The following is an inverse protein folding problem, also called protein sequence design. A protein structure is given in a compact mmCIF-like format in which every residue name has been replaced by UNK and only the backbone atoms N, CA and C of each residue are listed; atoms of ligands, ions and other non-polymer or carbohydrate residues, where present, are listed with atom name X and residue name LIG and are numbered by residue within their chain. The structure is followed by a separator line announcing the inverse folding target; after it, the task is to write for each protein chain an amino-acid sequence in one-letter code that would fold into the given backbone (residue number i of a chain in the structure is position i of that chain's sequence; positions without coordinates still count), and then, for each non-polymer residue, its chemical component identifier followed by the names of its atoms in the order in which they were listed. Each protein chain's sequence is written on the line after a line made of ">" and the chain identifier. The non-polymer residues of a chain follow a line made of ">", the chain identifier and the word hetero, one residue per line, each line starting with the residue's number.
data_IF_233395420485
#
_entry.id   IF_233395420485
#
_cell.length_a   1.000
_cell.length_b   1.000
_cell.length_c   1.000
_cell.angle_alpha   90.00
_cell.angle_beta   90.00
_cell.angle_gamma   90.00
#
_symmetry.space_group_name_H-M   'P 1'
#
loop_
_entity.id
_entity.type
_entity.pdbx_description
1 polymer ?
#
# COMPACT_ATOMS: atom_id res chain seq x y z
N UNK A 1 -10.26 9.66 32.60
CA UNK A 1 -9.46 8.89 31.82
C UNK A 1 -9.51 8.76 30.60
N UNK A 2 -8.86 9.38 29.67
CA UNK A 2 -9.15 9.35 28.37
C UNK A 2 -7.96 8.21 27.70
N UNK A 3 -9.16 7.05 27.07
CA UNK A 3 -7.90 6.12 26.60
C UNK A 3 -7.87 6.63 25.43
N UNK A 4 -5.86 6.53 25.54
CA UNK A 4 -5.45 6.49 24.09
C UNK A 4 -5.71 5.62 23.43
N UNK A 5 -6.46 5.66 22.62
CA UNK A 5 -6.95 4.56 21.31
C UNK A 5 -5.56 4.26 20.58
N UNK A 6 -5.21 2.91 20.43
CA UNK A 6 -3.78 1.77 20.16
C UNK A 6 -4.24 2.63 18.67
N UNK A 7 -3.34 3.58 17.95
CA UNK A 7 -3.29 2.93 16.75
C UNK A 7 -3.76 1.59 16.01
N UNK A 8 -3.97 1.36 15.19
CA UNK A 8 -4.82 0.00 14.65
C UNK A 8 -3.86 -0.33 13.90
N UNK A 9 -3.06 -1.54 14.19
CA UNK A 9 -1.88 -2.26 13.45
C UNK A 9 -1.80 -2.07 11.92
N UNK A 10 -1.09 -1.86 11.03
CA UNK A 10 -0.99 -1.52 9.75
C UNK A 10 -1.77 -2.77 8.95
N UNK A 11 -1.51 -4.12 9.99
CA UNK A 11 -2.38 -5.04 9.17
C UNK A 11 -3.72 -5.10 9.55
N UNK A 12 -4.60 -4.43 10.07
CA UNK A 12 -6.39 -3.73 10.50
C UNK A 12 -6.13 -3.24 8.94
N UNK A 13 -5.66 -2.32 8.56
CA UNK A 13 -5.91 -1.23 7.19
C UNK A 13 -5.87 -2.13 5.96
N UNK A 14 -5.58 -3.53 5.67
CA UNK A 14 -5.59 -4.25 4.51
C UNK A 14 -6.33 -5.82 4.95
N UNK A 15 -5.98 -5.92 6.14
CA UNK A 15 -7.11 -6.79 6.62
C UNK A 15 -7.91 -6.94 7.61
N UNK A 16 -8.92 -6.16 7.81
CA UNK A 16 -9.42 -5.74 9.37
C UNK A 16 -10.61 -6.75 9.51
N UNK A 17 -10.43 -7.56 10.63
CA UNK A 17 -10.88 -8.41 11.75
C UNK A 17 -11.27 -8.01 12.52
N UNK A 18 -12.68 -6.89 12.57
CA UNK A 18 -13.66 -6.95 13.63
C UNK A 18 -14.52 -8.35 14.28
N UNK A 19 -15.00 -8.40 15.60
CA UNK A 19 -16.07 -9.25 15.26
C UNK A 19 -17.25 -9.31 14.62
N UNK A 20 -17.76 -10.41 13.77
CA UNK A 20 -19.15 -10.58 12.86
C UNK A 20 -17.99 -9.73 11.76
N UNK A 21 -17.48 -9.46 11.00
CA UNK A 21 -16.75 -9.36 9.79
C UNK A 21 -17.12 -10.53 8.60
N UNK A 22 -17.85 -9.94 7.47
CA UNK A 22 -18.45 -11.04 7.02
C UNK A 22 -18.09 -10.85 5.56
N UNK A 23 -17.91 -11.94 4.82
CA UNK A 23 -17.26 -12.06 3.56
C UNK A 23 -17.81 -12.59 2.52
N UNK A 24 -18.39 -12.84 1.10
CA UNK A 24 -19.01 -13.34 0.69
C UNK A 24 -18.18 -13.58 -0.86
N UNK A 25 -17.83 -14.97 -1.31
CA UNK A 25 -16.82 -14.64 -2.60
C UNK A 25 -17.79 -15.49 -3.45
N UNK A 26 -17.72 -15.25 -4.46
CA UNK A 26 -17.97 -16.21 -5.83
C UNK A 26 -16.71 -16.81 -6.61
N UNK A 27 -16.58 -17.58 -6.51
CA UNK A 27 -14.73 -18.45 -7.14
C UNK A 27 -15.62 -19.30 -8.06
N UNK A 28 -14.19 -19.73 -9.52
CA UNK A 28 -14.18 -20.41 -10.15
C UNK A 28 -12.71 -21.45 -10.20
N UNK A 29 -12.96 -22.21 -10.71
CA UNK A 29 -10.89 -22.80 -11.28
C UNK A 29 -12.01 -23.27 -12.80
N UNK A 30 -10.93 -23.02 -13.95
CA UNK A 30 -11.41 -23.29 -14.96
C UNK A 30 -11.26 -24.75 -15.64
N UNK A 31 -10.85 -25.88 -14.26
CA UNK A 31 -10.91 -27.23 -14.72
C UNK A 31 -11.40 -27.58 -13.73
N UNK A 32 -11.54 -27.23 -12.46
CA UNK A 32 -12.01 -28.16 -11.27
C UNK A 32 -13.36 -27.84 -10.72
N UNK A 33 -13.50 -26.16 -11.00
CA UNK A 33 -14.63 -25.58 -10.57
C UNK A 33 -15.29 -24.62 -11.54
N UNK A 34 -15.71 -24.97 -12.78
CA UNK A 34 -15.83 -24.17 -13.78
C UNK A 34 -17.08 -23.57 -14.02
N UNK A 35 -18.43 -24.22 -13.32
CA UNK A 35 -19.66 -23.74 -12.79
C UNK A 35 -19.96 -22.91 -12.02
N UNK A 36 -18.58 -22.19 -10.53
CA UNK A 36 -18.35 -21.67 -10.27
C UNK A 36 -19.29 -22.05 -8.41
N UNK A 37 -18.90 -21.94 -7.27
CA UNK A 37 -19.76 -22.00 -5.80
C UNK A 37 -19.23 -20.31 -5.29
N UNK A 38 -19.92 -20.47 -4.24
CA UNK A 38 -20.07 -19.16 -3.58
C UNK A 38 -19.45 -19.73 -2.02
N UNK A 39 -18.44 -18.87 -1.48
CA UNK A 39 -18.41 -19.22 0.04
C UNK A 39 -18.40 -18.25 0.96
N UNK A 40 -19.05 -18.19 1.81
CA UNK A 40 -19.05 -17.01 2.80
C UNK A 40 -17.93 -17.65 4.37
N UNK A 41 -17.32 -16.42 4.28
CA UNK A 41 -16.21 -16.50 5.60
C UNK A 41 -16.76 -15.32 6.98
N UNK A 42 -16.41 -15.88 8.00
CA UNK A 42 -16.93 -14.69 8.81
C UNK A 42 -15.68 -14.77 10.00
N UNK A 43 -15.25 -13.52 10.75
CA UNK A 43 -14.51 -13.75 11.63
C UNK A 43 -15.46 -14.67 13.26
N UNK A 44 -14.68 -15.39 13.33
CA UNK A 44 -15.21 -16.26 14.67
C UNK A 44 -14.54 -16.03 15.65
N UNK A 45 -14.68 -15.58 16.80
CA UNK A 45 -14.51 -15.19 18.09
C UNK A 45 -14.47 -16.05 19.15
N UNK A 46 -15.03 -17.42 18.65
CA UNK A 46 -14.98 -17.95 20.20
C UNK A 46 -13.83 -18.73 20.65
N UNK A 47 -13.17 -19.15 19.80
CA UNK A 47 -11.74 -19.57 20.55
C UNK A 47 -10.59 -18.66 20.39
N UNK A 48 -10.36 -17.39 20.82
CA UNK A 48 -9.55 -17.03 21.13
C UNK A 48 -8.15 -16.95 22.13
N UNK A 49 -8.39 -18.91 22.20
CA UNK A 49 -7.08 -19.48 23.51
C UNK A 49 -5.88 -19.62 22.76
N UNK A 50 -6.12 -20.25 21.27
CA UNK A 50 -5.35 -20.80 20.50
C UNK A 50 -4.72 -19.89 19.15
N UNK A 51 -5.57 -18.98 19.09
CA UNK A 51 -5.43 -18.20 18.07
C UNK A 51 -5.01 -17.01 18.22
N UNK A 52 -4.84 -15.75 17.47
CA UNK A 52 -4.83 -14.15 17.72
C UNK A 52 -6.25 -14.30 17.14
N UNK A 53 -6.67 -14.28 16.04
CA UNK A 53 -7.93 -14.65 15.69
C UNK A 53 -8.17 -15.10 14.84
N UNK A 54 -9.83 -15.61 14.22
CA UNK A 54 -9.55 -16.65 13.98
C UNK A 54 -10.95 -16.38 12.55
N UNK A 55 -10.54 -16.88 11.34
CA UNK A 55 -11.42 -16.90 10.25
C UNK A 55 -12.32 -18.50 10.23
N UNK A 56 -13.44 -18.62 9.78
CA UNK A 56 -14.48 -19.68 9.49
C UNK A 56 -15.15 -19.49 8.48
N UNK A 57 -15.13 -20.51 7.52
CA UNK A 57 -15.37 -20.29 5.89
C UNK A 57 -16.58 -21.29 6.23
N UNK A 58 -17.92 -21.08 5.26
CA UNK A 58 -18.92 -22.07 5.10
C UNK A 58 -18.99 -22.11 3.24
N UNK A 59 -19.23 -23.34 2.94
CA UNK A 59 -19.43 -23.00 1.32
C UNK A 59 -20.33 -24.59 1.03
N UNK A 60 -20.47 -24.78 -0.10
CA UNK A 60 -20.67 -26.15 -0.35
C UNK A 60 -20.35 -26.04 -1.99
N UNK A 61 -19.63 -27.32 -2.24
CA UNK A 61 -18.88 -28.36 -3.37
C UNK A 61 -19.67 -28.94 -4.37
N UNK A 62 -19.98 -29.09 -5.32
CA UNK A 62 -20.32 -30.37 -6.30
C UNK A 62 -19.16 -31.23 -6.51
N UNK A 63 -19.40 -32.31 -5.82
CA UNK A 63 -18.53 -33.70 -6.04
C UNK A 63 -19.34 -34.20 -7.28
N UNK A 64 -18.72 -34.61 -8.12
CA UNK A 64 -19.13 -35.56 -9.01
C UNK A 64 -19.17 -37.08 -8.63
N UNK A 65 -20.17 -37.64 -8.52
CA UNK A 65 -20.71 -38.94 -7.83
C UNK A 65 -19.69 -40.30 -9.11
N UNK A 66 -18.37 -40.66 -8.72
CA UNK A 66 -17.73 -41.28 -9.39
C UNK A 66 -18.31 -42.39 -10.39
N UNK A 67 -17.76 -42.29 -11.32
CA UNK A 67 -18.72 -43.02 -12.73
C UNK A 67 -18.64 -44.30 -12.30
N UNK A 68 -20.48 -44.99 -12.67
CA UNK A 68 -20.26 -46.51 -12.90
C UNK A 68 -19.94 -46.40 -14.19
N UNK A 69 -19.06 -46.41 -15.20
CA UNK A 69 -19.39 -46.77 -16.52
C UNK A 69 -19.88 -46.27 -17.50
N UNK A 70 -20.90 -45.22 -17.33
CA UNK A 70 -21.62 -44.76 -18.55
C UNK A 70 -20.99 -43.50 -19.34
N UNK A 71 -21.67 -43.38 -20.36
CA UNK A 71 -21.18 -42.28 -21.09
C UNK A 71 -21.89 -40.99 -21.20
N UNK A 72 -22.65 -40.72 -20.16
CA UNK A 72 -23.36 -39.02 -19.65
C UNK A 72 -22.43 -38.70 -18.95
N UNK A 73 -23.04 -37.35 -19.06
CA UNK A 73 -22.56 -36.70 -17.70
C UNK A 73 -22.82 -37.02 -16.38
N UNK A 74 -21.77 -37.13 -15.72
CA UNK A 74 -22.09 -37.03 -13.89
C UNK A 74 -23.06 -36.94 -13.22
N UNK A 75 -23.98 -37.14 -12.65
CA UNK A 75 -24.32 -37.06 -11.42
C UNK A 75 -23.47 -36.49 -10.27
N UNK A 76 -23.45 -34.84 -9.67
CA UNK A 76 -23.06 -34.27 -8.65
C UNK A 76 -23.79 -34.18 -7.81
N UNK A 77 -23.24 -34.03 -6.77
CA UNK A 77 -23.73 -34.36 -5.16
C UNK A 77 -23.32 -32.69 -4.80
N UNK A 78 -24.00 -32.19 -3.73
CA UNK A 78 -23.75 -30.86 -2.98
C UNK A 78 -22.56 -31.18 -1.37
N UNK A 79 -21.74 -31.13 -1.61
CA UNK A 79 -20.81 -31.45 0.17
C UNK A 79 -20.83 -30.31 0.62
N UNK A 80 -20.67 -30.27 2.16
CA UNK A 80 -20.39 -29.06 2.81
C UNK A 80 -18.74 -28.86 2.39
N UNK A 81 -18.37 -27.76 2.51
CA UNK A 81 -16.93 -27.01 2.62
C UNK A 81 -16.81 -26.31 3.80
N UNK A 82 -16.15 -26.19 4.84
CA UNK A 82 -16.42 -25.58 5.59
C UNK A 82 -14.80 -25.64 6.65
N UNK A 83 -14.04 -24.67 7.44
CA UNK A 83 -13.10 -24.84 8.06
C UNK A 83 -12.83 -23.37 9.00
N UNK A 84 -11.48 -23.75 9.34
CA UNK A 84 -11.06 -22.74 10.27
C UNK A 84 -10.03 -22.37 9.93
N UNK A 85 -9.56 -20.49 9.85
CA UNK A 85 -8.07 -20.27 9.69
C UNK A 85 -7.43 -19.24 11.13
N UNK A 86 -6.48 -20.12 11.63
CA UNK A 86 -5.80 -18.88 12.70
C UNK A 86 -5.15 -17.98 11.77
N UNK A 87 -4.70 -16.98 12.29
CA UNK A 87 -4.05 -15.70 12.30
C UNK A 87 -3.39 -14.98 13.65
N UNK A 88 -1.84 -14.62 13.29
CA UNK A 88 -1.72 -13.47 14.17
C UNK A 88 -1.00 -12.34 13.64
N UNK A 89 -0.89 -11.06 13.87
CA UNK A 89 -0.48 -9.62 13.38
C UNK A 89 0.62 -9.14 14.14
N UNK A 90 1.40 -9.52 13.44
CA UNK A 90 2.97 -9.25 13.75
C UNK A 90 3.67 -8.04 13.18
N UNK A 91 4.35 -7.58 14.00
CA UNK A 91 5.13 -6.19 13.75
C UNK A 91 5.76 -6.25 11.85
N UNK A 92 6.04 -7.23 11.34
CA UNK A 92 6.41 -7.00 10.02
C UNK A 92 5.34 -8.62 9.28
N UNK A 93 4.16 -8.38 9.53
CA UNK A 93 3.00 -8.94 8.81
C UNK A 93 1.93 -9.54 9.43
N UNK A 94 0.85 -9.96 8.82
CA UNK A 94 0.02 -11.15 8.94
C UNK A 94 0.40 -12.55 8.73
N UNK A 95 0.39 -12.85 9.74
CA UNK A 95 1.05 -14.75 9.64
C UNK A 95 0.06 -15.76 9.99
N UNK A 96 -0.14 -16.73 9.12
CA UNK A 96 -1.04 -17.59 9.20
C UNK A 96 -0.60 -18.60 10.19
N UNK A 97 -1.17 -19.20 11.93
CA UNK A 97 -0.36 -20.01 12.61
C UNK A 97 -0.92 -21.00 12.55
N UNK A 98 -2.59 -21.34 12.33
CA UNK A 98 -2.81 -22.85 11.55
C UNK A 98 -4.40 -23.09 11.04
N UNK A 99 -4.20 -23.87 10.76
CA UNK A 99 -5.75 -23.95 9.84
C UNK A 99 -6.16 -25.34 10.12
N UNK A 100 -7.65 -25.78 9.61
CA UNK A 100 -8.17 -27.05 9.54
C UNK A 100 -9.31 -26.72 8.59
N UNK A 101 -9.85 -28.23 7.98
CA UNK A 101 -11.27 -28.08 7.26
C UNK A 101 -11.65 -29.56 6.59
N UNK A 102 -12.46 -29.33 6.23
CA UNK A 102 -13.48 -30.55 5.83
C UNK A 102 -13.97 -30.20 4.30
N UNK A 103 -12.34 -30.18 3.56
CA UNK A 103 -12.81 -29.97 1.82
C UNK A 103 -13.29 -31.03 0.99
N UNK A 104 -14.08 -31.69 0.95
CA UNK A 104 -14.59 -33.11 -0.29
C UNK A 104 -13.56 -32.91 -1.26
N UNK A 105 -13.18 -34.21 -1.48
CA UNK A 105 -12.10 -34.48 -2.57
C UNK A 105 -12.92 -34.24 -4.04
N UNK A 106 -12.52 -33.04 -4.60
CA UNK A 106 -13.16 -33.05 -6.19
C UNK A 106 -11.91 -33.37 -6.82
N UNK A 107 -12.81 -34.47 -7.71
CA UNK A 107 -11.67 -34.77 -9.05
C UNK A 107 -10.84 -34.47 -9.18
N UNK A 108 -9.92 -34.40 -8.69
CA UNK A 108 -7.89 -34.62 -8.40
C UNK A 108 -7.82 -33.15 -9.06
N UNK A 109 -7.47 -32.22 -8.51
CA UNK A 109 -5.50 -31.58 -8.33
C UNK A 109 -5.42 -32.17 -7.09
N UNK A 110 -4.26 -33.08 -7.61
CA UNK A 110 -3.14 -33.84 -6.32
C UNK A 110 -2.65 -32.61 -5.63
N UNK A 111 -2.72 -32.17 -4.91
CA UNK A 111 -2.43 -31.07 -3.80
C UNK A 111 -1.37 -32.46 -2.34
N UNK A 112 -0.89 -33.85 -3.47
CA UNK A 112 -0.45 -34.90 -2.62
C UNK A 112 0.41 -35.56 -3.76
N UNK A 113 1.49 -36.15 -3.12
CA UNK A 113 2.23 -37.06 -4.09
C UNK A 113 1.00 -38.43 -4.12
N UNK A 114 1.65 -38.95 -5.43
CA UNK A 114 0.83 -40.38 -5.73
C UNK A 114 0.95 -41.21 -4.60
N UNK A 115 1.53 -41.13 -3.41
CA UNK A 115 1.94 -42.25 -2.36
C UNK A 115 1.14 -42.25 -1.20
N UNK A 116 0.02 -40.32 -1.34
CA UNK A 116 -0.37 -40.49 0.19
C UNK A 116 -2.17 -40.78 0.05
N UNK A 117 -2.53 -41.42 0.65
CA UNK A 117 -3.75 -42.06 0.63
C UNK A 117 -4.89 -41.30 1.48
N UNK A 118 -4.65 -40.45 1.71
CA UNK A 118 -5.43 -39.14 2.19
C UNK A 118 -5.28 -38.03 1.89
N UNK A 119 -5.26 -37.19 0.93
CA UNK A 119 -5.02 -35.79 0.77
C UNK A 119 -6.46 -35.09 0.76
N UNK A 120 -6.11 -34.16 1.49
CA UNK A 120 -6.84 -33.01 1.87
C UNK A 120 -6.93 -32.26 0.76
N UNK A 121 -7.36 -32.10 -0.23
CA UNK A 121 -8.04 -31.56 -1.14
C UNK A 121 -9.00 -30.20 -0.92
N UNK A 122 -7.76 -28.78 -1.02
CA UNK A 122 -8.53 -27.71 0.04
C UNK A 122 -9.16 -26.78 -1.27
N UNK A 123 -9.26 -27.14 -2.35
CA UNK A 123 -10.03 -27.02 -3.41
C UNK A 123 -11.39 -25.72 -3.64
N UNK A 124 -12.21 -26.32 -2.52
CA UNK A 124 -13.36 -25.92 -1.71
C UNK A 124 -13.09 -24.29 -0.96
N UNK A 125 -11.93 -23.96 -0.81
CA UNK A 125 -11.96 -22.60 0.14
C UNK A 125 -10.96 -21.76 -0.57
N UNK A 126 -11.82 -20.51 -0.55
CA UNK A 126 -11.05 -19.16 -1.29
C UNK A 126 -9.93 -18.82 -0.51
N UNK A 127 -10.15 -18.80 0.74
CA UNK A 127 -9.43 -18.68 1.78
C UNK A 127 -8.16 -19.52 1.93
N UNK A 128 -7.76 -20.71 1.37
CA UNK A 128 -7.30 -21.77 1.19
C UNK A 128 -6.15 -21.48 0.02
N UNK A 129 -7.02 -20.52 -1.05
CA UNK A 129 -5.81 -19.68 -1.88
C UNK A 129 -5.42 -18.78 -1.65
N UNK A 130 -5.85 -18.05 -1.13
CA UNK A 130 -5.31 -16.54 -0.51
C UNK A 130 -3.85 -17.04 0.39
N UNK A 131 -4.37 -18.03 1.21
CA UNK A 131 -2.83 -18.58 1.65
C UNK A 131 -1.90 -19.45 1.78
N UNK A 132 -2.26 -20.23 0.73
CA UNK A 132 -1.63 -21.20 -0.11
C UNK A 132 -0.11 -20.70 -0.35
N UNK A 133 0.74 -20.93 0.41
CA UNK A 133 2.39 -20.30 -0.53
C UNK A 133 2.88 -19.33 0.43
N UNK A 134 1.79 -18.54 1.08
CA UNK A 134 1.83 -17.38 1.85
C UNK A 134 1.84 -17.38 3.44
N UNK A 135 2.14 -18.49 4.19
CA UNK A 135 2.14 -18.46 5.52
C UNK A 135 2.48 -17.58 6.21
N UNK A 136 3.74 -17.16 5.94
CA UNK A 136 4.77 -16.02 6.56
C UNK A 136 5.52 -15.26 5.84
N UNK A 137 5.22 -14.19 6.19
CA UNK A 137 3.84 -13.29 6.35
C UNK A 137 2.75 -13.35 5.15
N UNK A 138 1.47 -13.52 5.25
CA UNK A 138 0.61 -13.39 4.22
C UNK A 138 0.66 -12.53 3.11
N UNK A 139 0.57 -11.28 4.25
CA UNK A 139 1.09 -10.03 3.76
C UNK A 139 1.90 -9.62 4.61
N UNK A 140 3.22 -8.51 3.53
CA UNK A 140 3.87 -8.04 4.59
C UNK A 140 4.13 -6.50 5.26
N UNK A 141 3.96 -5.83 6.13
CA UNK A 141 4.29 -4.67 6.60
C UNK A 141 5.38 -4.04 7.02
N UNK A 142 5.91 -2.84 6.53
CA UNK A 142 5.02 -1.85 5.61
C UNK A 142 5.22 -2.42 4.08
N UNK A 143 3.94 -2.01 3.56
CA UNK A 143 3.63 -2.54 1.86
C UNK A 143 4.63 -1.53 1.59
N UNK A 144 5.49 -1.77 0.84
CA UNK A 144 6.34 -1.02 0.54
C UNK A 144 5.96 -1.27 -1.14
N UNK A 145 5.89 0.50 -2.21
CA UNK A 145 6.16 0.14 -3.64
C UNK A 145 7.18 -0.66 -4.04
N UNK A 146 7.42 -1.46 -4.99
CA UNK A 146 8.30 -2.70 -5.43
C UNK A 146 9.41 -3.62 -4.55
N UNK A 147 8.87 -3.71 -3.09
CA UNK A 147 8.94 -4.58 -2.32
C UNK A 147 8.40 -5.94 -2.40
N UNK A 148 9.81 -6.68 -2.24
CA UNK A 148 9.87 -8.18 -2.38
C UNK A 148 9.62 -8.98 -0.93
N UNK A 149 9.20 -10.11 -0.53
CA UNK A 149 9.77 -11.12 0.42
C UNK A 149 9.29 -12.33 0.09
N UNK A 150 9.88 -13.24 0.60
CA UNK A 150 9.64 -14.71 0.88
C UNK A 150 8.61 -15.06 1.98
N UNK A 151 7.83 -16.18 1.54
CA UNK A 151 7.50 -16.42 2.40
C UNK A 151 7.56 -18.18 3.01
N UNK A 152 7.15 -18.98 4.13
CA UNK A 152 7.17 -20.39 3.85
C UNK A 152 6.03 -20.44 4.46
N UNK A 153 5.72 -21.92 3.80
CA UNK A 153 4.10 -22.83 4.28
C UNK A 153 4.69 -23.97 4.63
N UNK A 154 3.29 -25.09 4.55
CA UNK A 154 3.80 -26.12 4.89
C UNK A 154 4.44 -26.09 6.56
N UNK A 155 4.14 -27.55 7.16
CA UNK A 155 4.32 -27.39 8.20
C UNK A 155 6.09 -28.54 8.21
N UNK A 156 6.30 -28.59 7.23
CA UNK A 156 7.68 -29.22 6.65
C UNK A 156 8.68 -27.95 5.77
N UNK A 157 7.48 -27.17 5.55
CA UNK A 157 8.35 -25.44 4.71
C UNK A 157 8.67 -26.05 3.42
N UNK A 158 7.27 -26.84 2.56
CA UNK A 158 7.66 -27.41 1.53
C UNK A 158 7.30 -26.63 0.50
N UNK A 159 6.03 -25.98 1.26
CA UNK A 159 5.66 -24.42 0.22
C UNK A 159 6.71 -23.73 0.29
N UNK A 160 6.95 -23.04 -0.70
CA UNK A 160 7.73 -21.63 -0.81
C UNK A 160 6.78 -20.39 -1.34
N UNK A 161 7.48 -19.27 -1.50
CA UNK A 161 6.86 -18.21 -2.22
C UNK A 161 7.74 -16.95 -2.31
N UNK A 162 7.93 -16.32 -3.12
CA UNK A 162 8.30 -15.27 -3.26
C UNK A 162 6.98 -14.06 -3.77
N UNK A 163 7.27 -12.82 -2.77
CA UNK A 163 5.91 -12.00 -2.82
C UNK A 163 6.29 -10.53 -3.56
N UNK A 164 5.41 -9.69 -4.11
CA UNK A 164 6.07 -8.74 -4.77
C UNK A 164 4.80 -7.90 -4.64
N UNK A 165 4.34 -6.41 -4.21
CA UNK A 165 3.44 -5.96 -3.94
C UNK A 165 4.24 -4.66 -5.69
N UNK A 166 2.88 -5.18 -5.69
CA UNK A 166 2.71 -4.18 -7.12
C UNK A 166 2.00 -2.46 -7.25
N UNK A 167 1.59 -2.38 -6.02
CA UNK A 167 1.38 -0.94 -6.00
C UNK A 167 -0.35 -0.70 -5.98
N UNK A 168 -0.66 0.20 -5.43
CA UNK A 168 -2.10 0.55 -5.04
C UNK A 168 -2.73 0.79 -6.53
N UNK A 169 -3.94 0.14 -6.52
CA UNK A 169 -4.82 0.05 -8.00
C UNK A 169 -6.16 0.37 -7.67
N UNK A 170 -7.19 0.64 -8.45
CA UNK A 170 -8.28 0.98 -8.38
C UNK A 170 -9.19 -0.06 -8.98
N UNK A 171 -9.78 -1.12 -8.26
CA UNK A 171 -10.65 -2.48 -9.06
C UNK A 171 -12.07 -2.26 -8.77
N UNK A 172 -12.39 -3.13 -9.34
CA UNK A 172 -14.09 -3.01 -9.81
C UNK A 172 -14.41 -4.69 -9.35
N UNK A 173 -15.47 -4.74 -8.22
CA UNK A 173 -16.06 -6.51 -7.93
C UNK A 173 -17.27 -5.82 -7.43
N UNK A 174 -18.38 -7.11 -7.52
CA UNK A 174 -19.70 -7.19 -7.36
C UNK A 174 -19.70 -6.32 -6.13
N UNK A 175 -19.23 -6.92 -5.23
CA UNK A 175 -19.36 -5.84 -3.95
C UNK A 175 -19.36 -4.59 -3.67
N UNK A 176 -18.35 -4.17 -4.72
CA UNK A 176 -17.90 -2.74 -4.88
C UNK A 176 -17.82 -2.51 -6.34
N UNK A 177 -18.65 -1.86 -7.54
CA UNK A 177 -19.52 -1.46 -8.22
C UNK A 177 -18.55 -0.31 -8.71
N UNK A 178 -18.36 0.57 -8.02
CA UNK A 178 -18.16 2.04 -7.95
C UNK A 178 -16.31 2.05 -7.65
N UNK A 179 -15.71 0.90 -7.81
CA UNK A 179 -14.34 0.25 -7.19
C UNK A 179 -13.83 0.64 -6.66
N UNK A 180 -12.96 -0.17 -5.35
CA UNK A 180 -12.13 0.01 -4.16
C UNK A 180 -10.90 0.07 -4.47
N UNK A 181 -10.00 1.07 -3.65
CA UNK A 181 -8.68 0.96 -3.69
C UNK A 181 -7.91 -0.35 -3.30
N UNK A 182 -7.20 -0.97 -3.76
CA UNK A 182 -7.00 -2.39 -3.03
C UNK A 182 -5.67 -1.82 -3.65
N UNK A 183 -4.70 -2.94 -2.78
CA UNK A 183 -3.07 -3.03 -2.51
C UNK A 183 -2.97 -4.81 -3.20
N UNK A 184 -2.18 -4.53 -4.53
CA UNK A 184 -1.91 -5.38 -5.42
C UNK A 184 -0.68 -6.49 -5.19
N UNK A 185 -0.56 -7.45 -4.81
CA UNK A 185 0.59 -8.28 -4.16
C UNK A 185 0.14 -9.60 -5.53
N UNK A 186 1.96 -9.98 -6.00
CA UNK A 186 1.80 -11.20 -6.77
C UNK A 186 3.03 -12.15 -6.31
N UNK A 187 2.41 -13.37 -5.65
CA UNK A 187 3.36 -14.37 -5.27
C UNK A 187 3.65 -15.31 -6.54
N UNK A 188 4.76 -15.42 -6.57
CA UNK A 188 5.60 -16.78 -7.31
C UNK A 188 5.31 -17.85 -6.40
N UNK A 189 4.43 -18.84 -6.42
CA UNK A 189 4.60 -19.90 -5.44
C UNK A 189 5.35 -21.26 -5.95
N UNK A 190 6.07 -21.94 -5.59
CA UNK A 190 6.53 -23.46 -5.86
C UNK A 190 6.61 -24.40 -4.31
N UNK A 191 6.13 -25.50 -5.11
CA UNK A 191 5.73 -26.70 -4.27
C UNK A 191 7.34 -27.16 -4.17
N UNK A 192 7.95 -28.11 -2.93
CA UNK A 192 9.35 -28.33 -3.32
C UNK A 192 9.19 -29.61 -2.90
N UNK A 193 9.68 -30.69 -3.60
CA UNK A 193 10.08 -32.56 -3.15
C UNK A 193 8.85 -33.42 -3.91
N UNK A 194 7.85 -32.28 -4.21
CA UNK A 194 6.13 -33.32 -4.71
C UNK A 194 6.42 -33.13 -6.05
N UNK A 195 6.98 -34.33 -7.08
CA UNK A 195 6.28 -34.51 -8.52
C UNK A 195 4.68 -34.44 -8.84
N UNK A 196 4.35 -33.52 -9.12
CA UNK A 196 2.84 -33.39 -9.63
C UNK A 196 1.76 -32.28 -9.46
N UNK A 197 2.57 -31.28 -7.96
CA UNK A 197 1.51 -30.79 -7.62
C UNK A 197 1.51 -29.06 -8.42
N UNK A 198 1.66 -29.50 -9.30
CA UNK A 198 1.20 -28.35 -10.24
C UNK A 198 0.31 -27.23 -10.19
N UNK A 199 -1.27 -27.70 -9.90
CA UNK A 199 -2.18 -27.22 -8.96
C UNK A 199 -1.54 -26.06 -7.88
N UNK A 200 -0.79 -27.10 -6.43
CA UNK A 200 -0.33 -25.61 -5.80
C UNK A 200 0.81 -24.82 -6.24
N UNK A 201 1.61 -25.33 -7.38
CA UNK A 201 2.47 -24.29 -7.76
C UNK A 201 1.81 -22.76 -8.94
N UNK A 202 2.75 -21.92 -9.01
CA UNK A 202 1.81 -20.88 -10.10
C UNK A 202 2.20 -19.59 -9.62
N UNK A 203 2.19 -18.64 -10.56
CA UNK A 203 1.89 -17.54 -10.20
C UNK A 203 0.05 -16.49 -9.86
N UNK A 204 0.10 -16.39 -8.62
CA UNK A 204 -0.91 -15.40 -7.75
C UNK A 204 -1.22 -14.39 -7.44
N UNK A 205 -2.05 -13.74 -8.07
CA UNK A 205 -2.24 -12.14 -7.85
C UNK A 205 -3.33 -12.19 -6.68
N UNK A 206 -3.23 -11.52 -5.10
CA UNK A 206 -4.12 -10.87 -4.41
C UNK A 206 -4.55 -9.51 -4.81
N UNK A 207 -5.56 -9.18 -4.51
CA UNK A 207 -6.25 -7.62 -4.37
C UNK A 207 -6.82 -7.57 -3.21
N UNK A 208 -5.90 -6.80 -2.43
CA UNK A 208 -6.01 -6.63 -0.87
C UNK A 208 -6.82 -5.14 -0.84
N UNK A 209 -8.31 -5.03 -0.63
CA UNK A 209 -8.91 -3.81 -0.87
C UNK A 209 -8.89 -3.14 0.96
N UNK A 210 -8.59 -1.47 0.78
CA UNK A 210 -8.10 -1.02 1.66
C UNK A 210 -9.49 -0.67 2.56
N UNK A 211 -9.48 -1.08 4.10
CA UNK A 211 -10.47 -1.17 5.15
C UNK A 211 -11.82 -2.80 4.82
N UNK A 212 -11.12 -3.71 3.57
CA UNK A 212 -11.98 -4.43 3.31
C UNK A 212 -11.07 -6.05 3.76
N UNK A 213 -10.10 -6.39 3.09
CA UNK A 213 -9.78 -7.68 3.03
C UNK A 213 -9.16 -7.65 1.74
N UNK A 214 -8.79 -9.13 1.37
CA UNK A 214 -8.90 -9.62 -0.05
C UNK A 214 -10.15 -9.20 -0.76
N UNK A 215 -10.30 -8.79 -2.05
CA UNK A 215 -11.62 -8.79 -2.89
C UNK A 215 -11.37 -9.57 -4.33
N UNK A 216 -10.13 -9.92 -4.74
CA UNK A 216 -10.09 -10.31 -5.88
C UNK A 216 -8.51 -11.57 -6.10
N UNK A 217 -8.90 -12.68 -6.06
CA UNK A 217 -8.10 -13.23 -6.28
C UNK A 217 -7.77 -14.23 -7.94
N UNK A 218 -6.30 -14.22 -8.27
CA UNK A 218 -6.36 -14.87 -9.47
C UNK A 218 -4.85 -15.74 -9.41
N UNK A 219 -5.22 -16.71 -9.44
CA UNK A 219 -4.16 -17.74 -9.78
C UNK A 219 -4.13 -18.89 -10.73
N UNK A 220 -2.83 -18.41 -11.57
CA UNK A 220 -2.79 -19.24 -12.81
C UNK A 220 -1.53 -20.08 -12.20
N UNK A 221 -1.99 -21.55 -12.30
CA UNK A 221 -1.26 -22.93 -11.66
C UNK A 221 -0.37 -22.86 -13.03
N UNK A 222 0.32 -24.31 -12.12
CA UNK A 222 1.30 -24.72 -13.07
C UNK A 222 0.70 -25.91 -14.18
N UNK A 223 -0.53 -26.39 -13.65
CA UNK A 223 -0.77 -27.41 -14.60
C UNK A 223 -1.98 -26.68 -15.25
N UNK A 224 -2.02 -25.86 -15.91
CA UNK A 224 -2.78 -24.77 -16.46
C UNK A 224 -4.04 -24.41 -16.73
N UNK A 225 -4.79 -24.36 -15.33
CA UNK A 225 -5.66 -24.40 -15.04
C UNK A 225 -5.53 -22.92 -14.06
N UNK A 226 -6.96 -22.32 -14.30
CA UNK A 226 -6.93 -20.92 -13.68
C UNK A 226 -8.12 -20.84 -12.25
N UNK A 227 -7.51 -20.37 -11.25
CA UNK A 227 -8.55 -19.76 -10.16
C UNK A 227 -8.79 -18.56 -9.66
N UNK A 228 -9.96 -18.45 -10.26
CA UNK A 228 -10.12 -16.70 -9.83
C UNK A 228 -11.53 -16.65 -8.72
N UNK A 229 -10.96 -15.97 -7.67
CA UNK A 229 -12.38 -15.42 -6.79
C UNK A 229 -12.74 -13.71 -6.64
N UNK A 230 -13.84 -13.20 -6.43
CA UNK A 230 -14.02 -11.95 -6.56
C UNK A 230 -15.09 -12.10 -5.23
N UNK A 231 -15.09 -10.80 -4.69
CA UNK A 231 -15.66 -10.50 -3.65
C UNK A 231 -17.23 -10.41 -3.74
N UNK A 232 -18.13 -10.75 -3.37
CA UNK A 232 -19.39 -10.54 -4.38
C UNK A 232 -20.28 -9.76 -2.88
N UNK A 233 -19.83 -9.68 -2.03
CA UNK A 233 -20.70 -9.06 -0.69
C UNK A 233 -19.61 -9.20 0.58
N UNK A 234 -19.82 -8.05 1.59
CA UNK A 234 -19.54 -7.66 2.57
C UNK A 234 -20.35 -6.99 3.72
N UNK A 235 -20.35 -6.92 4.86
CA UNK A 235 -20.29 -6.26 5.80
C UNK A 235 -19.58 -4.76 6.08
N UNK A 236 -18.60 -5.23 6.10
CA UNK A 236 -17.52 -3.92 5.57
C UNK A 236 -17.86 -2.76 5.09
N UNK A 237 -17.33 -1.50 5.10
CA UNK A 237 -17.32 -0.33 4.70
C UNK A 237 -15.63 -0.40 4.62
N UNK A 238 -15.15 0.17 3.45
CA UNK A 238 -14.10 1.00 2.80
C UNK A 238 -14.17 1.96 2.86
N UNK A 239 -13.35 2.59 3.91
CA UNK A 239 -13.18 4.51 3.85
C UNK A 239 -12.08 4.33 2.88
N UNK A 240 -12.66 4.99 1.84
CA UNK A 240 -12.25 5.52 1.07
C UNK A 240 -11.29 6.37 1.03
N UNK A 241 -9.74 6.14 1.42
CA UNK A 241 -9.07 7.52 1.40
C UNK A 241 -9.01 8.54 0.37
N UNK A 242 -8.80 10.05 0.89
CA UNK A 242 -8.58 10.66 0.08
C UNK A 242 -7.39 10.72 -0.77
N UNK A 243 -8.21 11.06 -2.26
CA UNK A 243 -7.14 10.81 -3.08
C UNK A 243 -5.84 12.14 -2.95
N UNK A 244 -4.44 11.77 -3.63
CA UNK A 244 -3.46 13.12 -3.07
C UNK A 244 -3.66 14.42 -3.79
N UNK A 245 -4.98 14.68 -4.64
CA UNK A 245 -5.41 16.18 -4.87
C UNK A 245 -5.86 16.70 -3.86
N UNK A 246 -6.18 16.12 -3.00
CA UNK A 246 -7.54 16.82 -1.74
C UNK A 246 -6.36 17.57 -0.93
N UNK A 247 -4.81 16.73 -0.82
CA UNK A 247 -4.05 17.31 -0.05
C UNK A 247 -2.80 18.26 -0.97
N UNK A 248 -2.92 18.24 -2.26
CA UNK A 248 -2.28 19.21 -3.01
C UNK A 248 -3.05 19.46 -4.10
N UNK A 249 -3.55 20.90 -3.88
CA UNK A 249 -4.75 21.12 -4.69
C UNK A 249 -4.17 21.92 -6.17
N UNK A 250 -4.67 21.78 -7.17
CA UNK A 250 -3.65 22.27 -8.40
C UNK A 250 -4.72 22.80 -9.39
N UNK A 251 -5.92 23.83 -8.57
CA UNK A 251 -6.80 25.32 -9.05
C UNK A 251 -5.84 26.34 -9.50
N UNK A 252 -5.88 26.91 -10.53
CA UNK A 252 -5.28 27.81 -10.88
C UNK A 252 -6.07 29.61 -10.00
N UNK A 253 -4.93 30.17 -9.49
CA UNK A 253 -5.50 31.16 -8.80
C UNK A 253 -5.03 30.28 -7.17
N UNK A 254 -5.16 29.58 -6.89
CA UNK A 254 -4.88 29.36 -5.47
C UNK A 254 -3.29 29.62 -5.09
N UNK A 255 -3.35 30.11 -3.94
CA UNK A 255 -2.09 31.09 -3.49
C UNK A 255 -1.79 30.79 -1.95
N UNK A 256 -0.14 30.76 -1.30
CA UNK A 256 0.05 30.82 -0.44
C UNK A 256 1.17 31.52 0.20
N UNK A 257 0.80 32.17 1.18
CA UNK A 257 2.32 32.69 1.11
C UNK A 257 2.79 31.97 2.11
N UNK A 258 4.63 32.01 2.04
CA UNK A 258 5.30 30.95 3.34
C UNK A 258 6.59 31.72 3.83
N UNK A 259 6.61 31.25 5.03
CA UNK A 259 7.87 32.01 5.92
C UNK A 259 8.74 30.17 6.01
N UNK A 260 9.96 30.89 5.62
CA UNK A 260 10.87 29.89 5.79
C UNK A 260 12.20 30.71 6.83
N UNK A 261 12.16 29.78 7.53
CA UNK A 261 13.36 30.21 8.42
C UNK A 261 14.89 28.79 8.89
N UNK A 262 15.91 29.40 8.94
CA UNK A 262 17.07 28.44 9.27
C UNK A 262 18.41 28.93 10.03
N UNK A 263 18.30 29.31 10.93
CA UNK A 263 18.70 30.14 12.23
C UNK A 263 20.48 29.78 12.31
N UNK A 264 20.50 29.07 11.58
CA UNK A 264 21.91 28.80 11.08
C UNK A 264 22.66 29.39 9.91
N UNK A 265 21.46 29.58 8.80
CA UNK A 265 21.95 29.86 7.28
C UNK A 265 21.12 31.03 6.80
N UNK A 266 20.36 31.53 7.14
CA UNK A 266 19.81 32.40 6.93
C UNK A 266 19.52 33.56 8.40
N UNK A 267 20.34 34.69 7.79
CA UNK A 267 20.41 35.78 9.24
C UNK A 267 18.54 36.53 9.42
N UNK A 268 18.16 35.81 8.37
CA UNK A 268 16.11 36.23 8.93
C UNK A 268 15.76 35.55 7.83
N UNK A 269 14.18 35.35 8.07
CA UNK A 269 13.17 34.41 7.40
C UNK A 269 12.91 35.14 5.68
N UNK A 270 13.24 34.29 5.29
CA UNK A 270 12.72 34.42 3.87
C UNK A 270 11.12 34.11 3.56
N UNK A 271 10.31 35.07 3.09
CA UNK A 271 8.66 35.24 2.65
C UNK A 271 9.05 35.28 1.65
N UNK A 272 8.36 33.99 0.54
CA UNK A 272 7.69 33.39 -0.50
C UNK A 272 6.19 33.67 -0.31
N UNK A 273 5.39 34.16 -1.69
CA UNK A 273 4.24 33.31 -2.19
C UNK A 273 4.27 32.16 -3.44
N UNK A 274 3.67 31.20 -3.19
CA UNK A 274 3.71 30.28 -4.01
C UNK A 274 2.06 30.44 -4.58
N UNK A 275 1.76 29.69 -6.19
CA UNK A 275 0.57 30.58 -6.81
C UNK A 275 0.49 29.31 -7.51
N UNK A 276 -0.27 28.47 -7.82
CA UNK A 276 -0.71 28.03 -9.27
C UNK A 276 -1.03 28.29 -10.08
N UNK A 277 -0.31 28.95 -11.05
CA UNK A 277 -0.33 29.88 -12.25
C UNK A 277 -1.01 28.93 -13.21
N UNK A 278 -0.90 28.26 -13.52
CA UNK A 278 -1.65 27.06 -14.33
C UNK A 278 -2.03 26.03 -14.55
N UNK A 279 -3.02 25.29 -15.11
CA UNK A 279 -3.26 23.56 -14.78
C UNK A 279 -4.26 23.51 -16.08
N UNK A 280 -3.32 22.15 -16.34
CA UNK A 280 -4.10 21.52 -17.55
C UNK A 280 -3.89 19.95 -17.68
N UNK A 281 -4.78 19.15 -17.99
CA UNK A 281 -4.56 17.67 -17.77
C UNK A 281 -3.98 16.78 -16.76
N UNK A 282 -4.20 17.11 -15.43
CA UNK A 282 -4.14 16.50 -14.78
C UNK A 282 -2.47 16.94 -13.78
N UNK A 283 -2.06 18.05 -14.54
CA UNK A 283 -0.56 19.01 -14.17
C UNK A 283 -1.03 20.49 -14.15
N UNK A 284 -0.15 20.79 -13.16
CA UNK A 284 -0.42 22.21 -12.78
C UNK A 284 1.26 22.97 -12.66
N UNK A 285 1.40 23.93 -13.09
CA UNK A 285 2.41 24.68 -13.17
C UNK A 285 2.10 25.43 -11.72
N UNK A 286 3.40 25.25 -10.77
CA UNK A 286 3.22 26.76 -9.59
C UNK A 286 4.18 28.02 -10.09
N UNK A 287 4.50 28.68 -9.70
CA UNK A 287 5.19 29.68 -9.66
C UNK A 287 5.62 29.95 -7.85
N UNK A 288 6.54 30.26 -7.56
CA UNK A 288 7.43 30.60 -6.03
C UNK A 288 7.92 32.14 -6.63
N UNK A 289 7.51 32.99 -5.27
CA UNK A 289 8.10 34.55 -6.13
C UNK A 289 8.75 34.86 -4.23
N UNK A 290 9.60 35.29 -4.12
CA UNK A 290 9.82 36.06 -2.86
C UNK A 290 9.10 37.45 -2.50
N UNK A 291 8.76 37.58 -1.95
CA UNK A 291 8.26 39.20 -1.17
C UNK A 291 9.05 39.77 -0.22
N UNK A 292 9.70 39.16 0.25
CA UNK A 292 10.70 39.49 1.28
C UNK A 292 12.03 38.24 1.78
N UNK A 293 13.13 38.76 2.01
CA UNK A 293 14.23 38.18 2.89
C UNK A 293 15.43 38.08 2.10
N UNK A 294 16.34 37.40 2.23
CA UNK A 294 18.05 37.52 2.30
C UNK A 294 18.39 36.57 0.63
N UNK A 295 17.04 35.81 0.47
CA UNK A 295 17.47 34.94 -1.02
C UNK A 295 16.85 35.63 -2.25
N UNK A 296 15.65 36.33 -2.10
CA UNK A 296 15.06 36.94 -2.88
C UNK A 296 15.05 35.80 -4.10
N UNK A 297 14.17 34.70 -3.99
CA UNK A 297 13.84 33.60 -4.83
C UNK A 297 13.25 34.03 -5.74
N UNK A 298 12.81 33.50 -6.87
CA UNK A 298 12.14 32.71 -7.98
C UNK A 298 11.96 31.60 -8.35
N UNK A 299 10.68 30.66 -8.91
CA UNK A 299 10.37 29.37 -9.01
C UNK A 299 9.82 29.66 -9.83
N UNK A 300 9.82 28.49 -11.08
CA UNK A 300 8.64 27.69 -11.78
C UNK A 300 8.87 26.59 -11.51
N UNK A 301 8.21 25.14 -11.11
CA UNK A 301 7.29 23.95 -11.36
C UNK A 301 6.22 23.76 -11.58
N UNK A 302 6.45 22.38 -12.06
CA UNK A 302 5.11 21.61 -12.98
C UNK A 302 5.14 20.28 -12.01
N UNK A 303 4.01 20.31 -11.45
CA UNK A 303 4.02 18.83 -10.88
C UNK A 303 2.56 18.39 -12.09
N UNK A 304 3.10 17.15 -11.82
CA UNK A 304 1.80 16.00 -12.88
C UNK A 304 1.21 15.25 -11.71
N UNK A 305 0.08 14.96 -11.85
CA UNK A 305 -0.52 13.53 -11.64
C UNK A 305 -0.75 12.01 -12.34
N UNK A 306 0.35 11.51 -11.60
CA UNK A 306 0.54 10.29 -12.37
C UNK A 306 -0.12 8.63 -11.91
N UNK A 307 -0.30 7.89 -11.89
CA UNK A 307 -0.60 6.27 -11.46
C UNK A 307 0.19 6.59 -10.14
N UNK A 308 1.24 6.71 -9.79
CA UNK A 308 2.10 6.54 -8.39
C UNK A 308 1.87 7.41 -7.87
N UNK A 309 1.10 8.69 -8.17
CA UNK A 309 1.21 9.60 -7.60
C UNK A 309 1.48 11.26 -8.14
N UNK A 310 1.69 12.67 -7.08
CA UNK A 310 2.23 13.63 -7.54
C UNK A 310 3.36 13.47 -7.78
N UNK A 311 3.60 13.92 -8.85
CA UNK A 311 5.55 13.93 -9.48
C UNK A 311 5.65 15.33 -9.64
N UNK A 312 6.63 16.25 -9.54
CA UNK A 312 6.98 17.43 -10.29
C UNK A 312 8.12 16.79 -10.81
N UNK A 313 7.85 17.38 -12.05
CA UNK A 313 8.36 16.89 -13.85
C UNK A 313 9.05 17.93 -14.37
N UNK A 314 9.03 19.20 -13.70
CA UNK A 314 9.97 20.50 -13.98
C UNK A 314 10.43 21.01 -12.66
N UNK A 315 11.34 21.89 -12.70
CA UNK A 315 11.75 22.67 -11.27
C UNK A 315 12.58 23.89 -12.31
N UNK A 316 12.84 24.70 -11.96
CA UNK A 316 13.78 25.83 -12.17
C UNK A 316 13.66 26.91 -11.71
N UNK A 317 14.56 27.28 -9.84
CA UNK A 317 14.41 28.06 -9.49
C UNK A 317 16.29 29.23 -9.64
N UNK A 318 16.26 30.44 -8.84
CA UNK A 318 16.99 31.23 -9.15
C UNK A 318 16.98 31.81 -7.73
N UNK A 319 17.64 32.50 -7.32
CA UNK A 319 18.30 33.14 -5.74
C UNK A 319 19.35 34.08 -5.45
N UNK A 320 19.13 34.85 -4.48
CA UNK A 320 20.90 35.69 -4.47
C UNK A 320 21.32 34.43 -3.78
N UNK A 321 22.64 34.16 -3.88
CA UNK A 321 23.70 33.46 -3.34
C UNK A 321 24.28 33.69 -2.23
N UNK A 322 23.77 33.13 -1.05
CA UNK A 322 24.26 34.10 0.25
C UNK A 322 25.67 33.25 0.45
N UNK A 323 26.71 34.05 1.10
CA UNK A 323 27.89 33.50 1.05
C UNK A 323 28.05 31.91 1.62
N UNK A 324 27.46 31.72 2.69
CA UNK A 324 27.36 30.65 3.74
C UNK A 324 26.16 29.75 3.69
N UNK A 325 25.68 30.15 2.49
CA UNK A 325 24.32 28.68 2.06
C UNK A 325 25.09 27.44 1.78
N UNK A 326 24.77 26.80 2.61
CA UNK A 326 24.88 25.14 2.25
C UNK A 326 24.90 24.92 0.58
N UNK A 327 25.88 24.24 -0.09
CA UNK A 327 25.44 23.67 -1.71
C UNK A 327 25.35 21.93 -1.09
N UNK A 328 24.33 21.49 -2.22
CA UNK A 328 23.89 20.22 -1.64
C UNK A 328 24.89 19.73 -3.41
N UNK A 329 24.97 18.71 -3.19
CA UNK A 329 25.38 17.77 -4.81
C UNK A 329 25.43 18.44 -5.48
N UNK A 330 25.88 18.59 -6.87
CA UNK A 330 26.32 19.17 -8.08
C UNK A 330 26.42 20.60 -8.20
N UNK A 331 26.27 21.40 -6.52
CA UNK A 331 26.00 22.59 -6.49
C UNK A 331 24.62 23.16 -6.35
N UNK A 332 24.30 22.35 -6.48
CA UNK A 332 23.19 22.55 -6.18
C UNK A 332 22.75 23.56 -4.58
N UNK A 333 21.37 24.21 -4.72
CA UNK A 333 20.95 24.95 -3.49
C UNK A 333 19.41 25.17 -3.25
N UNK A 334 18.89 24.93 -2.10
CA UNK A 334 17.41 25.36 -1.61
C UNK A 334 17.42 26.79 -1.89
N UNK A 335 16.24 27.09 -2.73
CA UNK A 335 16.09 28.57 -3.23
C UNK A 335 14.77 28.80 -2.41
N UNK A 336 13.66 27.86 -2.32
CA UNK A 336 12.08 28.18 -2.11
C UNK A 336 11.68 26.84 -0.92
N UNK A 337 10.61 27.35 -0.68
CA UNK A 337 10.22 26.27 0.23
C UNK A 337 9.89 24.75 -0.77
N UNK A 338 9.31 24.91 -1.79
CA UNK A 338 9.49 24.23 -3.00
C UNK A 338 10.42 23.39 -3.59
N UNK A 339 11.59 23.59 -3.60
CA UNK A 339 12.69 22.85 -3.47
C UNK A 339 12.93 22.05 -1.84
N UNK A 340 12.51 22.64 -0.97
CA UNK A 340 12.56 21.56 0.45
C UNK A 340 11.62 20.44 0.09
N UNK A 341 10.57 20.90 -0.19
CA UNK A 341 9.46 19.80 -0.29
C UNK A 341 9.65 18.41 -1.35
N UNK A 342 10.17 18.93 -2.47
CA UNK A 342 10.27 18.01 -3.62
C UNK A 342 11.78 17.37 -3.26
N UNK A 343 12.59 17.67 -2.40
CA UNK A 343 13.91 17.43 -2.60
C UNK A 343 14.01 15.44 -2.10
N UNK A 344 15.02 15.18 -2.86
CA UNK A 344 14.92 13.38 -2.55
C UNK A 344 13.39 12.98 -2.71
N UNK A 345 12.58 12.69 -3.27
CA UNK A 345 11.37 12.14 -3.26
C UNK A 345 10.52 12.42 -4.78
N UNK A 346 10.03 11.10 -5.60
CA UNK A 346 9.47 11.68 -6.62
C UNK A 346 9.18 9.64 -6.66
N UNK A 347 7.64 10.04 -6.57
CA UNK A 347 6.53 11.20 -6.09
C UNK A 347 6.41 11.46 -4.52
N UNK A 348 6.47 12.85 -4.90
CA UNK A 348 6.32 13.56 -3.63
C UNK A 348 5.26 12.94 -2.70
N UNK A 349 4.21 13.01 -3.22
CA UNK A 349 3.12 12.14 -2.34
C UNK A 349 2.47 10.75 -3.40
N UNK A 350 2.19 9.74 -2.56
CA UNK A 350 1.52 8.82 -3.27
C UNK A 350 0.43 9.04 -3.98
N UNK A 351 -0.35 8.50 -4.91
CA UNK A 351 -1.75 8.79 -5.33
C UNK A 351 -2.75 8.64 -4.41
N UNK A 352 -2.74 7.61 -3.22
CA UNK A 352 -3.52 7.84 -2.10
C UNK A 352 -2.71 7.27 -1.38
N UNK A 353 -2.60 8.63 -0.07
CA UNK A 353 -1.73 8.55 0.75
C UNK A 353 -1.93 8.31 1.87
N UNK A 354 -2.14 6.88 2.02
CA UNK A 354 -2.76 5.92 3.33
C UNK A 354 -1.47 5.70 4.80
N UNK A 355 -2.12 6.17 5.85
CA UNK A 355 -1.49 5.87 6.83
C UNK A 355 -0.67 4.40 6.77
N UNK A 356 0.46 4.77 7.30
CA UNK A 356 1.64 3.08 6.77
C UNK A 356 2.59 3.22 5.49
N UNK A 357 1.76 3.99 4.28
CA UNK A 357 2.59 4.13 3.16
C UNK A 357 3.78 4.56 3.28
N UNK A 358 4.69 4.11 2.56
CA UNK A 358 6.17 4.29 2.56
C UNK A 358 6.78 3.88 0.91
N UNK A 359 7.33 4.70 1.00
CA UNK A 359 8.41 4.88 -0.59
C UNK A 359 9.28 5.44 -0.81
N UNK A 360 10.25 5.06 -1.36
CA UNK A 360 11.97 5.15 -1.63
C UNK A 360 12.06 6.36 -2.58
N UNK A 361 12.88 7.31 -2.03
CA UNK A 361 14.01 8.19 -2.99
C UNK A 361 15.02 7.35 -3.11
N UNK A 362 15.31 8.10 -4.86
CA UNK A 362 17.31 7.24 -5.07
C UNK A 362 17.23 7.26 -6.88
N UNK A 363 15.84 7.80 -7.46
CA UNK A 363 16.04 7.57 -9.14
C UNK A 363 16.94 8.84 -9.45
N UNK A 364 18.57 8.32 -9.59
CA UNK A 364 18.93 9.46 -10.39
C UNK A 364 18.77 10.60 -11.35
N UNK A 365 17.61 9.83 -12.24
CA UNK A 365 17.05 10.76 -13.39
C UNK A 365 15.86 11.42 -12.99
N UNK A 366 15.71 11.39 -11.44
CA UNK A 366 14.42 12.16 -11.14
C UNK A 366 15.11 13.71 -10.97
N UNK A 367 14.65 14.94 -11.11
CA UNK A 367 15.33 16.34 -10.91
C UNK A 367 15.48 16.57 -10.06
N UNK A 368 16.60 17.11 -9.14
CA UNK A 368 17.41 17.46 -8.22
C UNK A 368 17.73 16.20 -7.57
N UNK A 369 17.60 15.01 -7.53
CA UNK A 369 17.93 13.62 -7.05
C UNK A 369 19.06 13.85 -6.63
N UNK A 370 19.97 14.12 -7.06
CA UNK A 370 21.89 13.87 -7.26
C UNK A 370 22.26 13.06 -6.15
N UNK A 371 22.24 11.62 -5.86
CA UNK A 371 22.35 10.71 -4.99
C UNK A 371 22.02 11.05 -3.53
N UNK A 372 20.54 11.56 -3.47
CA UNK A 372 20.12 11.04 -1.89
C UNK A 372 19.41 10.25 -2.35
N UNK A 373 19.40 9.39 -1.13
CA UNK A 373 18.75 8.02 -0.71
C UNK A 373 18.00 8.21 0.46
N UNK A 374 16.82 7.41 0.71
CA UNK A 374 15.31 8.11 1.92
C UNK A 374 14.93 7.30 1.47
N UNK A 375 13.89 6.78 2.88
CA UNK A 375 12.15 6.58 2.65
C UNK A 375 11.09 7.52 3.30
N UNK A 376 10.37 7.57 2.36
CA UNK A 376 9.60 8.56 3.28
C UNK A 376 8.06 7.43 3.89
N UNK A 377 7.47 8.06 4.46
CA UNK A 377 6.49 7.54 5.60
C UNK A 377 5.27 8.45 5.76
N UNK A 378 4.04 7.89 5.28
CA UNK A 378 2.62 8.37 5.72
C UNK A 378 2.68 8.03 7.28
N UNK A 379 2.49 9.02 8.27
CA UNK A 379 2.26 8.61 9.26
C UNK A 379 0.88 8.87 10.05
N UNK A 380 0.44 9.47 9.30
CA UNK A 380 -1.16 9.87 9.57
C UNK A 380 -1.67 11.64 9.68
N UNK A 381 -3.03 11.57 9.86
CA UNK A 381 -3.57 13.04 10.51
C UNK A 381 -3.11 13.14 11.65
N UNK A 382 -3.01 14.58 11.48
CA UNK A 382 -2.89 15.69 13.18
C UNK A 382 -2.90 16.57 12.80
N UNK A 383 -3.39 17.49 14.04
CA UNK A 383 -3.72 18.64 14.10
C UNK A 383 -2.40 19.50 14.02
N UNK A 384 -2.22 20.23 13.45
CA UNK A 384 -0.99 21.48 13.14
C UNK A 384 -1.67 22.93 13.29
N UNK A 385 -0.81 23.56 14.18
CA UNK A 385 -0.99 25.04 14.10
C UNK A 385 0.55 25.76 13.54
N UNK A 386 -0.17 26.94 12.63
CA UNK A 386 0.81 27.45 11.74
C UNK A 386 0.42 29.30 11.94
N UNK A 387 0.81 30.15 11.54
CA UNK A 387 0.05 31.54 11.57
C UNK A 387 -1.22 31.74 10.90
N UNK A 388 -1.11 30.56 9.48
CA UNK A 388 -2.18 30.53 9.25
C UNK A 388 -3.93 30.04 9.12
N UNK A 389 -3.28 29.50 11.10
CA UNK A 389 -3.94 29.07 11.13
C UNK A 389 -4.33 27.32 11.82
N UNK A 390 -4.98 26.48 12.15
CA UNK A 390 -5.41 25.09 12.69
C UNK A 390 -6.03 24.61 11.62
N UNK A 391 -5.28 23.74 11.25
CA UNK A 391 -5.16 22.20 10.50
C UNK A 391 -5.07 20.94 10.59
N UNK A 392 -6.41 20.13 10.23
CA UNK A 392 -5.91 18.36 10.24
C UNK A 392 -5.10 18.49 8.97
N UNK A 393 -3.84 17.61 9.06
CA UNK A 393 -2.71 17.76 8.06
C UNK A 393 -2.52 16.03 8.13
N UNK A 394 -2.26 15.53 7.12
CA UNK A 394 -1.48 14.45 6.72
C UNK A 394 -0.12 14.60 7.20
N UNK A 395 0.26 14.19 7.90
CA UNK A 395 2.39 13.77 8.15
C UNK A 395 2.90 12.96 7.44
N UNK A 396 3.52 13.60 6.89
CA UNK A 396 4.70 12.80 6.22
C UNK A 396 6.11 12.94 6.44
N UNK A 397 6.68 11.48 6.52
CA UNK A 397 8.31 11.72 7.02
C UNK A 397 8.89 11.00 6.36
N UNK A 398 10.14 11.72 6.32
CA UNK A 398 11.21 11.23 5.28
C UNK A 398 12.70 10.92 6.03
N UNK A 399 13.42 10.20 5.99
CA UNK A 399 14.90 10.16 6.43
C UNK A 399 15.76 10.16 4.93
N UNK A 400 16.28 11.12 4.83
CA UNK A 400 17.11 11.67 4.15
C UNK A 400 18.54 11.09 4.07
N UNK A 401 20.05 10.87 3.28
CA UNK A 401 20.87 10.90 2.99
C UNK A 401 21.41 11.02 1.66
N UNK A 402 22.60 12.35 1.96
CA UNK A 402 23.14 13.05 0.43
C UNK A 402 24.84 12.20 0.99
N UNK A 403 25.65 11.47 0.41
CA UNK A 403 26.55 11.24 0.64
C UNK A 403 27.39 12.99 0.71
N UNK A 404 28.60 13.25 1.81
CA UNK A 404 29.29 14.30 1.90
C UNK A 404 28.62 16.05 1.76
N UNK A 405 27.04 15.65 1.94
CA UNK A 405 26.46 17.08 1.97
C UNK A 405 25.56 16.88 3.45
N UNK A 406 25.78 17.00 4.49
CA UNK A 406 25.10 16.97 5.78
C UNK A 406 23.75 18.02 5.56
N UNK A 407 23.92 19.16 5.27
CA UNK A 407 22.56 19.94 4.77
C UNK A 407 21.63 19.04 4.10
N UNK A 408 22.25 18.65 2.87
CA UNK A 408 20.62 17.52 1.95
C UNK A 408 20.45 16.24 3.18
N UNK A 409 21.21 16.28 3.97
CA UNK A 409 21.14 14.80 5.01
C UNK A 409 19.72 14.96 6.02
N UNK A 410 19.23 14.01 6.60
CA UNK A 410 18.21 14.58 7.84
C UNK A 410 17.07 13.85 7.85
N UNK A 411 16.48 14.51 8.42
CA UNK A 411 14.77 13.78 8.89
C UNK A 411 14.03 14.89 8.68
N UNK A 412 13.22 14.70 7.81
CA UNK A 412 12.24 16.21 6.57
C UNK A 412 11.14 15.63 7.68
N UNK A 413 9.86 16.66 7.87
CA UNK A 413 8.74 15.95 8.20
C UNK A 413 7.47 17.25 7.57
N UNK A 414 7.14 16.80 7.01
CA UNK A 414 5.83 17.38 6.30
C UNK A 414 4.77 17.60 6.65
N UNK A 415 3.73 18.41 6.55
CA UNK A 415 2.06 18.50 7.03
C UNK A 415 0.98 18.89 5.65
N UNK A 416 0.57 18.12 5.10
CA UNK A 416 -0.42 18.85 3.91
C UNK A 416 -2.09 18.96 4.31
N UNK A 417 -2.49 19.48 4.18
CA UNK A 417 -3.47 20.02 4.52
C UNK A 417 -4.76 19.82 4.11
N UNK A 418 -5.82 19.16 3.72
CA UNK A 418 -6.91 18.81 2.41
C UNK A 418 -7.32 20.45 2.62
N UNK A 419 -7.30 20.75 1.00
CA UNK A 419 -7.90 21.74 -0.03
C UNK A 419 -7.28 22.84 -0.22
N UNK A 420 -5.77 22.59 0.90
CA UNK A 420 -4.58 23.58 1.11
C UNK A 420 -3.77 23.57 0.87
N UNK A 421 -3.21 22.02 0.40
CA UNK A 421 -1.44 21.63 0.25
C UNK A 421 -1.15 21.91 1.23
N UNK A 422 0.74 22.22 1.09
CA UNK A 422 1.42 21.55 2.00
C UNK A 422 1.41 23.47 3.37
N UNK A 423 1.10 22.57 4.87
CA UNK A 423 0.88 24.36 5.80
C UNK A 423 2.89 24.13 6.59
N UNK A 424 2.73 22.95 6.78
CA UNK A 424 4.39 23.24 7.37
C UNK A 424 4.98 22.21 6.59
N UNK A 425 6.33 22.51 7.21
CA UNK A 425 7.63 21.55 6.69
C UNK A 425 8.66 22.03 7.48
N UNK A 426 9.18 21.45 8.13
CA UNK A 426 10.33 21.01 9.32
C UNK A 426 11.68 19.87 8.56
N UNK A 427 12.95 20.16 8.46
CA UNK A 427 13.92 19.41 8.06
C UNK A 427 14.81 20.10 8.85
N UNK A 428 15.02 18.63 9.55
CA UNK A 428 16.30 18.56 10.66
C UNK A 428 17.50 18.03 9.87
N UNK A 429 18.27 19.07 9.84
CA UNK A 429 19.96 18.37 8.68
C UNK A 429 20.53 18.29 9.77
N UNK A 430 21.68 17.06 9.23
CA UNK A 430 22.99 16.25 10.07
C UNK A 430 23.95 17.05 10.49
N UNK A 431 23.89 18.51 9.58
CA UNK A 431 24.77 19.92 9.84
C UNK A 431 24.31 20.63 11.48
N UNK A 432 23.07 19.89 11.85
CA UNK A 432 22.80 20.58 13.23
C UNK A 432 21.74 21.51 12.91
N UNK A 433 21.61 21.94 11.57
CA UNK A 433 20.47 23.23 11.19
C UNK A 433 18.95 22.65 11.17
N UNK A 434 18.02 23.58 10.90
CA UNK A 434 16.91 23.09 11.40
C UNK A 434 16.34 23.91 10.11
N UNK A 435 15.94 23.70 9.18
CA UNK A 435 14.62 24.29 8.18
C UNK A 435 13.04 24.37 8.67
N UNK A 436 12.52 25.47 8.70
CA UNK A 436 11.24 25.50 9.00
C UNK A 436 10.23 26.12 7.78
N UNK A 437 9.79 25.79 7.39
CA UNK A 437 8.84 26.68 6.73
C UNK A 437 6.89 26.15 7.16
N UNK A 438 6.50 27.67 7.10
CA UNK A 438 5.18 27.47 7.58
C UNK A 438 4.51 27.91 6.74
N UNK A 439 2.87 28.19 6.61
CA UNK A 439 1.98 28.95 5.77
C UNK A 439 1.68 29.84 6.71
N UNK A 440 1.73 31.31 6.54
CA UNK A 440 1.61 32.27 6.94
C UNK A 440 0.02 33.17 6.59
N UNK A 441 -0.28 32.78 5.42
CA UNK A 441 -1.38 33.20 4.81
C UNK A 441 -1.66 32.68 3.46
N UNK A 442 -2.80 32.62 3.33
CA UNK A 442 -3.49 31.68 2.08
C UNK A 442 -4.25 33.39 1.58
#
# INVERSE_FOLDING_TARGET
>A
MCGVGASPALGDAWFPHPANATWTYYWTDSNYNPNGTTDTVKVDTTDQVTCGWQLQWSGTILVPLGSSGGSGPEPTISQPDDGTICFEDQDYGLINTDWSGNAPPIDEPPLCAASETQCANSLGSVLYNVIWGSRSPVISEPLLQGTSWASTGGGDGSVSSENRFLGLQKISVPAFPKGILAAAVRSQIALAGTPGDDYGSGTRTIWWGYGVGPVKVEFDHVDGSVTSAVLTSTNLVSPAPPPVQNYFPMTVGVTGTYEWTNKKHLPQPEIEKISVAAAANRSARLTATSVSGPIRAAGDYVFSLRLDGLRNTYGSTEGATLAKFPKLGHGVRFFTPLDLMTYGFNPVLPAYPVTGSTWSSGNPRDLQVYGVRGTTRVVGVRNVRVPAGRFQALEVRSVLTQPGHPFGSGVRTMWFASSVGLVKLVFRHRDGSVSTVQLIRR
#
